data_IF_329930503513
#
_entry.id   IF_329930503513
#
_cell.length_a   1.000
_cell.length_b   1.000
_cell.length_c   1.000
_cell.angle_alpha   90.00
_cell.angle_beta   90.00
_cell.angle_gamma   90.00
#
_symmetry.space_group_name_H-M   'P 1'
#
loop_
_entity.id
_entity.type
_entity.pdbx_description
1 polymer ?
#
# COMPACT_ATOMS: atom_id res chain seq x y z
N UNK A 1 2.12 -0.08 9.61
CA UNK A 1 2.43 -1.90 8.88
C UNK A 1 1.41 -2.69 10.17
N UNK A 2 1.99 -2.82 11.24
CA UNK A 2 0.78 -3.79 12.33
C UNK A 2 -0.38 -3.55 12.34
N UNK A 3 -1.13 -2.30 11.83
CA UNK A 3 -2.70 -1.98 11.40
C UNK A 3 -3.01 -2.77 10.13
N UNK A 4 -2.48 -2.82 9.54
CA UNK A 4 -2.61 -3.54 7.83
C UNK A 4 -2.19 -4.90 8.07
N UNK A 5 -1.46 -5.59 8.82
CA UNK A 5 -1.13 -6.95 9.15
C UNK A 5 -2.63 -7.23 9.83
N UNK A 6 -2.67 -6.91 10.70
CA UNK A 6 -4.35 -7.15 11.60
C UNK A 6 -5.38 -7.17 10.91
N UNK A 7 -5.72 -5.88 10.21
CA UNK A 7 -6.53 -6.65 8.86
C UNK A 7 -6.89 -7.56 7.76
N UNK A 8 -4.98 -7.41 7.45
CA UNK A 8 -5.10 -8.70 5.88
C UNK A 8 -5.47 -9.85 6.75
N UNK A 9 -5.06 -9.99 7.97
CA UNK A 9 -5.31 -11.51 8.58
C UNK A 9 -6.39 -11.68 9.06
N UNK A 10 -7.43 -10.42 9.59
CA UNK A 10 -8.40 -10.83 9.52
C UNK A 10 -9.32 -11.08 8.39
N UNK A 11 -8.67 -10.75 7.22
CA UNK A 11 -9.42 -11.36 5.70
C UNK A 11 -9.66 -12.54 5.42
N UNK A 12 -8.81 -13.55 6.08
CA UNK A 12 -9.39 -15.17 5.89
C UNK A 12 -10.13 -15.68 6.47
N UNK A 13 -10.91 -14.27 7.87
CA UNK A 13 -11.96 -14.74 8.58
C UNK A 13 -13.38 -14.66 7.85
N UNK A 14 -13.57 -13.63 6.40
CA UNK A 14 -14.15 -12.76 5.75
C UNK A 14 -15.55 -14.18 6.17
N UNK A 15 -16.87 -14.05 6.74
CA UNK A 15 -18.33 -14.54 6.07
C UNK A 15 -19.46 -14.28 5.55
N UNK A 16 -18.89 -12.96 5.97
CA UNK A 16 -20.03 -12.12 5.58
C UNK A 16 -19.94 -10.75 4.19
N UNK A 17 -20.79 -10.27 3.41
CA UNK A 17 -20.40 -9.60 2.51
C UNK A 17 -19.65 -7.99 3.60
N UNK A 18 -20.62 -8.20 4.34
CA UNK A 18 -20.61 -6.42 4.63
C UNK A 18 -18.96 -6.64 6.28
N UNK A 19 -18.55 -7.55 5.73
CA UNK A 19 -17.08 -7.78 6.50
C UNK A 19 -16.39 -7.70 5.43
N UNK A 20 -16.31 -8.41 4.15
CA UNK A 20 -15.75 -7.97 3.12
C UNK A 20 -15.46 -6.73 2.61
N UNK A 21 -16.12 -5.82 2.81
CA UNK A 21 -16.09 -3.94 2.45
C UNK A 21 -15.17 -3.72 3.76
N UNK A 22 -15.80 -3.89 4.77
CA UNK A 22 -15.27 -2.84 5.76
C UNK A 22 -13.58 -3.38 6.07
N UNK A 23 -13.70 -4.97 5.63
CA UNK A 23 -11.69 -4.85 5.71
C UNK A 23 -10.91 -4.39 4.99
N UNK A 24 -11.59 -4.56 3.49
CA UNK A 24 -11.46 -3.56 2.61
C UNK A 24 -10.76 -2.30 2.91
N UNK A 25 -11.74 -1.42 3.23
CA UNK A 25 -12.07 0.15 3.70
C UNK A 25 -10.56 0.20 4.89
N UNK A 26 -10.36 -0.45 6.06
CA UNK A 26 -9.48 -0.18 6.76
C UNK A 26 -7.92 -0.89 6.43
N UNK A 27 -7.40 -1.85 5.34
CA UNK A 27 -6.44 -2.13 4.37
C UNK A 27 -6.14 -0.60 3.54
N UNK A 28 -7.18 -0.18 2.75
CA UNK A 28 -7.30 0.97 2.15
C UNK A 28 -6.36 2.06 2.91
N UNK A 29 -7.17 2.56 4.08
CA UNK A 29 -6.70 3.51 4.94
C UNK A 29 -5.06 2.88 5.38
N UNK A 30 -4.57 1.97 5.47
CA UNK A 30 -2.93 1.03 6.10
C UNK A 30 -2.50 1.65 4.49
N UNK A 31 -2.92 1.57 3.50
CA UNK A 31 -2.11 2.08 1.99
C UNK A 31 -1.96 3.70 2.11
N UNK A 32 -2.49 4.37 3.26
CA UNK A 32 -2.18 6.04 3.08
C UNK A 32 -0.95 5.88 3.64
N UNK A 33 0.01 5.06 4.36
CA UNK A 33 1.13 5.29 4.85
C UNK A 33 1.96 5.38 3.63
N UNK A 34 1.78 5.60 1.71
CA UNK A 34 2.74 6.55 1.45
C UNK A 34 2.90 7.65 1.76
N UNK A 35 1.86 8.53 2.14
CA UNK A 35 2.45 10.01 2.28
C UNK A 35 3.24 10.25 3.72
N UNK A 36 3.39 9.17 4.94
CA UNK A 36 4.06 9.56 5.65
C UNK A 36 5.92 9.11 5.55
N UNK A 37 5.79 8.28 4.64
CA UNK A 37 7.25 7.64 3.83
C UNK A 37 7.67 8.85 3.05
N UNK A 38 6.75 9.33 2.58
CA UNK A 38 7.36 10.70 1.26
C UNK A 38 7.82 12.32 2.40
N UNK A 39 7.38 12.21 3.71
CA UNK A 39 7.80 13.01 4.22
C UNK A 39 8.96 12.55 4.97
N UNK A 40 9.18 10.70 5.54
CA UNK A 40 10.41 10.15 5.82
C UNK A 40 11.68 10.32 5.13
N UNK A 41 11.80 10.32 3.76
CA UNK A 41 12.68 10.65 2.53
C UNK A 41 12.85 12.27 2.72
N UNK A 42 12.11 12.94 2.74
CA UNK A 42 12.37 14.27 3.05
C UNK A 42 13.27 15.01 4.41
N UNK A 43 13.28 13.83 5.31
CA UNK A 43 13.83 13.73 6.86
C UNK A 43 15.30 13.66 6.43
N UNK A 44 15.57 12.14 5.99
CA UNK A 44 16.86 11.41 5.06
C UNK A 44 18.17 12.22 4.75
N UNK A 45 16.92 12.46 3.61
CA UNK A 45 17.53 12.65 2.10
C UNK A 45 18.00 14.47 1.80
N UNK A 46 19.11 15.04 1.34
CA UNK A 46 19.38 15.98 0.91
C UNK A 46 18.40 16.68 0.06
N UNK A 47 17.87 18.01 -0.15
CA UNK A 47 17.19 18.74 -0.75
C UNK A 47 17.61 18.33 -2.25
N UNK A 48 19.06 18.38 -2.58
CA UNK A 48 19.14 17.61 -3.94
C UNK A 48 19.48 16.31 -4.94
N UNK A 49 18.49 15.34 -3.46
CA UNK A 49 18.45 14.19 -4.22
C UNK A 49 17.14 13.57 -3.68
N UNK A 50 16.61 14.27 -2.70
CA UNK A 50 15.13 13.81 -2.44
C UNK A 50 14.17 13.46 -3.27
N UNK A 51 14.29 14.20 -4.37
CA UNK A 51 13.68 14.10 -5.53
C UNK A 51 13.67 12.55 -6.36
N UNK A 52 15.39 12.32 -6.44
CA UNK A 52 15.34 11.17 -6.98
C UNK A 52 15.03 9.62 -6.16
N UNK A 53 15.08 10.03 -4.45
CA UNK A 53 14.27 9.06 -3.65
C UNK A 53 13.08 8.94 -3.57
N UNK A 54 12.42 9.91 -4.01
CA UNK A 54 10.77 9.61 -3.66
C UNK A 54 10.35 9.34 -5.21
N UNK A 55 11.34 9.20 -6.05
CA UNK A 55 10.91 8.53 -7.40
C UNK A 55 11.36 7.40 -7.52
N UNK A 56 12.19 6.70 -7.12
CA UNK A 56 12.74 5.56 -7.08
C UNK A 56 11.37 4.38 -5.98
N UNK A 57 11.32 5.40 -4.79
CA UNK A 57 10.21 4.53 -3.89
C UNK A 57 8.84 4.72 -4.27
N UNK A 58 8.30 5.64 -4.95
CA UNK A 58 7.39 5.43 -6.07
C UNK A 58 7.15 4.40 -6.77
N UNK A 59 7.87 4.09 -7.72
CA UNK A 59 8.16 3.29 -8.80
C UNK A 59 8.32 2.08 -8.12
N UNK A 60 8.92 1.86 -6.65
CA UNK A 60 8.53 0.00 -5.71
C UNK A 60 7.57 0.28 -5.42
N UNK A 61 6.09 1.53 -5.14
CA UNK A 61 5.01 1.26 -4.74
C UNK A 61 4.31 0.54 -5.77
N UNK A 62 4.37 1.01 -6.88
CA UNK A 62 3.80 0.91 -8.16
C UNK A 62 4.42 -1.07 -8.54
N UNK A 63 5.12 -1.20 -8.68
CA UNK A 63 6.27 -2.92 -9.02
C UNK A 63 5.91 -3.46 -8.14
N UNK A 64 5.54 -3.31 -6.61
CA UNK A 64 4.78 -3.99 -5.32
C UNK A 64 3.42 -4.90 -6.39
N UNK A 65 2.68 -3.62 -6.47
CA UNK A 65 1.35 -3.69 -6.87
C UNK A 65 0.98 -5.19 -7.64
N UNK A 66 2.20 -4.83 -8.89
CA UNK A 66 1.94 -5.99 -9.69
C UNK A 66 2.55 -7.12 -9.53
N UNK A 67 3.75 -7.38 -9.03
CA UNK A 67 4.33 -8.28 -8.14
C UNK A 67 3.48 -8.93 -7.23
N UNK A 68 2.90 -8.37 -6.63
CA UNK A 68 1.96 -9.13 -5.74
C UNK A 68 0.76 -9.73 -6.24
N UNK A 69 0.20 -9.27 -7.49
CA UNK A 69 -0.75 -9.82 -8.40
C UNK A 69 -0.51 -11.52 -8.58
N UNK A 70 0.98 -10.95 -9.35
CA UNK A 70 1.71 -12.69 -9.67
C UNK A 70 2.02 -13.62 -8.40
N UNK A 71 2.71 -13.23 -7.87
CA UNK A 71 2.78 -13.80 -6.82
C UNK A 71 1.59 -14.52 -5.46
N UNK A 72 0.61 -13.75 -5.47
CA UNK A 72 -0.83 -14.82 -5.17
C UNK A 72 -1.39 -15.39 -5.83
N UNK A 73 -1.30 -15.03 -7.14
CA UNK A 73 -1.97 -16.35 -7.94
C UNK A 73 -0.54 -17.40 -8.21
N UNK A 74 0.18 -17.06 -8.82
CA UNK A 74 0.92 -18.01 -9.57
C UNK A 74 1.45 -18.82 -8.13
N UNK A 75 2.33 -18.07 -6.92
CA UNK A 75 3.01 -19.30 -6.30
C UNK A 75 2.13 -19.43 -4.72
N UNK A 76 1.07 -18.85 -4.73
CA UNK A 76 0.07 -19.11 -3.27
C UNK A 76 -0.86 -19.90 -3.83
N UNK A 77 -1.97 -19.18 -5.20
CA UNK A 77 -3.32 -20.13 -5.17
C UNK A 77 -3.32 -21.21 -6.43
N UNK A 78 -2.40 -21.13 -7.29
CA UNK A 78 -3.03 -22.50 -8.58
C UNK A 78 -1.86 -23.24 -7.99
N UNK A 79 -0.65 -23.16 -7.25
CA UNK A 79 -0.27 -24.93 -6.19
C UNK A 79 -1.21 -25.04 -5.25
N UNK A 80 -1.86 -24.42 -4.26
CA UNK A 80 -2.99 -24.99 -3.19
C UNK A 80 -4.19 -25.58 -3.96
N UNK A 81 -4.56 -25.02 -5.01
CA UNK A 81 -5.53 -25.39 -6.43
C UNK A 81 -5.12 -27.12 -6.38
N UNK A 82 -3.66 -27.24 -7.18
CA UNK A 82 -3.43 -28.00 -7.87
C UNK A 82 -3.35 -29.25 -7.22
N UNK A 83 -3.24 -29.08 -5.34
CA UNK A 83 -2.67 -29.98 -4.38
C UNK A 83 -4.32 -30.44 -3.68
N UNK A 84 -5.57 -30.27 -4.30
CA UNK A 84 -6.61 -30.71 -4.09
C UNK A 84 -7.53 -29.43 -3.23
N UNK A 85 -7.03 -28.63 -2.88
CA UNK A 85 -8.01 -27.80 -1.89
C UNK A 85 -9.19 -27.46 -3.00
N UNK A 86 -10.07 -27.06 -1.85
CA UNK A 86 -11.03 -26.07 -2.41
C UNK A 86 -10.84 -24.56 -2.76
N UNK A 87 -11.10 -23.98 -3.76
CA UNK A 87 -10.60 -22.39 -3.91
C UNK A 87 -11.05 -21.61 -3.50
N UNK A 88 -12.51 -21.89 -2.20
CA UNK A 88 -12.46 -21.09 -1.17
C UNK A 88 -11.47 -21.11 0.20
N UNK A 89 -11.12 -22.61 0.34
CA UNK A 89 -9.91 -22.12 1.94
C UNK A 89 -8.13 -21.69 0.91
N UNK A 90 -8.10 -22.00 -0.16
CA UNK A 90 -6.98 -21.22 -1.24
C UNK A 90 -6.70 -19.97 -0.95
N UNK A 91 -7.61 -19.08 -1.44
CA UNK A 91 -7.56 -17.90 -0.86
C UNK A 91 -7.47 -16.95 0.41
N UNK A 92 -8.01 -17.62 1.22
CA UNK A 92 -8.31 -17.56 2.68
C UNK A 92 -6.53 -18.03 3.24
N UNK A 93 -6.11 -18.89 2.93
CA UNK A 93 -5.06 -19.57 3.33
C UNK A 93 -3.72 -18.51 2.67
N UNK A 94 -3.69 -18.07 1.54
CA UNK A 94 -2.83 -17.41 0.70
C UNK A 94 -2.64 -16.09 1.52
N UNK A 95 -3.96 -15.47 1.85
CA UNK A 95 -3.72 -14.04 3.10
C UNK A 95 -3.47 -14.06 4.24
N UNK A 96 -2.91 -15.20 4.93
CA UNK A 96 -2.17 -15.20 5.68
C UNK A 96 -0.27 -15.01 5.05
N UNK A 97 0.20 -15.44 4.59
CA UNK A 97 1.50 -15.06 3.98
C UNK A 97 1.64 -13.78 4.22
N UNK A 98 0.79 -12.83 3.40
CA UNK A 98 1.22 -11.53 3.14
C UNK A 98 1.26 -10.46 4.65
N UNK A 99 0.04 -10.81 5.37
CA UNK A 99 0.05 -11.20 6.96
C UNK A 99 1.26 -10.70 7.73
N UNK A 100 2.22 -12.06 7.42
CA UNK A 100 2.84 -12.44 8.30
C UNK A 100 4.51 -11.26 7.76
N UNK A 101 4.41 -11.35 5.94
CA UNK A 101 5.27 -10.53 5.40
C UNK A 101 5.21 -9.28 6.10
N UNK A 102 3.86 -8.73 6.22
CA UNK A 102 4.22 -7.07 7.20
C UNK A 102 4.41 -7.44 8.54
N UNK A 103 4.40 -8.25 9.23
CA UNK A 103 4.68 -8.20 10.18
C UNK A 103 6.48 -8.10 10.28
N UNK A 104 6.88 -8.69 9.12
CA UNK A 104 8.43 -9.39 9.56
C UNK A 104 8.98 -7.51 8.98
N UNK A 105 7.99 -7.08 7.62
CA UNK A 105 8.65 -5.94 7.86
C UNK A 105 8.40 -4.75 8.58
N UNK A 106 7.36 -4.80 9.30
CA UNK A 106 7.28 -3.81 10.72
C UNK A 106 8.79 -4.19 11.62
N UNK A 107 8.67 -5.49 12.24
CA UNK A 107 9.98 -5.84 12.76
C UNK A 107 10.87 -5.10 12.58
N UNK A 108 11.25 -5.59 11.07
CA UNK A 108 12.38 -5.11 10.43
C UNK A 108 13.02 -3.70 10.33
N UNK A 109 11.99 -2.78 10.22
CA UNK A 109 11.84 -1.50 10.27
C UNK A 109 12.12 -0.91 11.77
N UNK A 110 11.61 -2.18 12.98
CA UNK A 110 11.76 -1.13 13.79
C UNK A 110 13.21 -1.44 14.68
N UNK A 111 14.14 -2.23 14.40
CA UNK A 111 15.13 -2.65 14.65
C UNK A 111 16.40 -2.41 13.87
N UNK A 112 16.14 -1.75 12.65
CA UNK A 112 17.56 -1.75 11.85
C UNK A 112 16.96 -0.78 11.42
N UNK A 113 15.86 0.23 10.96
CA UNK A 113 15.81 1.68 10.44
C UNK A 113 16.06 2.66 11.48
N UNK A 114 16.60 3.90 10.81
CA UNK A 114 16.85 5.07 11.92
C UNK A 114 15.82 6.10 11.17
N UNK A 115 15.13 6.74 12.61
CA UNK A 115 13.65 7.08 12.00
C UNK A 115 14.60 8.60 10.71
N UNK A 116 15.60 9.18 11.49
CA UNK A 116 16.42 10.46 11.24
C UNK A 116 18.02 10.37 11.04
N UNK A 117 18.83 10.94 10.36
CA UNK A 117 20.42 10.88 10.06
C UNK A 117 20.96 10.73 11.19
N UNK A 118 20.66 11.37 12.28
CA UNK A 118 21.44 11.58 13.65
C UNK A 118 20.34 11.05 14.95
N UNK A 119 19.26 10.81 14.69
CA UNK A 119 18.74 10.03 15.89
C UNK A 119 17.71 8.78 15.20
N UNK A 120 17.79 7.70 15.58
CA UNK A 120 16.70 6.31 16.21
C UNK A 120 15.55 6.60 15.95
N UNK A 121 15.20 8.13 16.75
CA UNK A 121 13.84 8.64 16.91
C UNK A 121 13.72 9.78 16.76
N UNK A 122 12.37 9.86 15.96
CA UNK A 122 11.88 11.12 15.20
C UNK A 122 12.05 11.87 16.78
N UNK A 123 12.27 13.50 16.98
CA UNK A 123 11.92 14.52 17.27
C UNK A 123 11.11 15.69 16.39
N UNK A 124 10.40 16.29 17.01
CA UNK A 124 10.10 17.59 16.59
C UNK A 124 11.37 18.79 16.52
N UNK A 125 12.27 18.35 17.22
CA UNK A 125 13.07 19.57 17.74
C UNK A 125 14.00 19.67 16.09
N UNK A 126 14.55 18.08 15.55
CA UNK A 126 15.06 18.04 14.47
C UNK A 126 14.15 19.09 13.09
N UNK A 127 13.13 19.11 13.08
CA UNK A 127 12.14 20.14 12.11
C UNK A 127 12.41 21.39 12.22
N UNK A 128 13.48 22.32 13.56
CA UNK A 128 13.20 23.48 13.67
C UNK A 128 12.12 24.31 14.52
N UNK A 129 11.28 23.21 14.65
CA UNK A 129 9.87 23.32 15.28
C UNK A 129 10.21 23.12 16.38
N UNK A 130 10.06 24.00 17.68
CA UNK A 130 9.72 23.89 19.25
C UNK A 130 8.22 23.57 19.51
N UNK A 131 7.21 23.66 18.63
CA UNK A 131 5.85 23.30 19.07
C UNK A 131 5.82 21.84 17.98
N UNK A 132 5.16 20.60 19.33
CA UNK A 132 4.33 19.10 18.73
C UNK A 132 2.82 20.32 17.99
N UNK A 133 2.60 19.98 16.93
CA UNK A 133 1.45 20.50 16.05
C UNK A 133 0.11 19.89 16.86
N UNK A 134 -0.32 21.25 17.02
CA UNK A 134 -1.72 21.03 17.77
C UNK A 134 -2.98 20.42 16.64
N UNK A 135 -3.75 19.30 17.20
CA UNK A 135 -5.21 19.21 16.46
C UNK A 135 -5.89 20.47 15.63
N UNK A 136 -5.57 21.46 16.17
CA UNK A 136 -6.55 23.03 15.70
C UNK A 136 -5.82 23.43 14.58
N UNK A 137 -4.52 23.05 14.68
CA UNK A 137 -3.28 23.38 13.56
C UNK A 137 -3.74 22.96 12.08
N UNK A 138 -4.36 22.01 12.54
CA UNK A 138 -4.96 20.96 10.75
C UNK A 138 -6.53 21.70 10.47
N UNK A 139 -6.99 21.77 11.65
CA UNK A 139 -8.67 22.50 11.11
C UNK A 139 -8.35 24.50 10.20
N UNK A 140 -7.08 25.31 11.08
CA UNK A 140 -6.62 26.14 10.57
C UNK A 140 -6.19 25.90 8.60
N UNK A 141 -5.02 24.76 9.04
CA UNK A 141 -4.75 24.13 7.20
C UNK A 141 -6.34 23.88 6.88
N UNK A 142 -6.87 23.42 7.04
CA UNK A 142 -8.24 23.06 6.29
C UNK A 142 -8.87 24.07 5.97
N UNK A 143 -9.04 25.32 6.26
CA UNK A 143 -9.66 26.92 5.95
C UNK A 143 -9.36 27.47 4.98
N UNK A 144 -7.94 26.83 3.95
CA UNK A 144 -7.21 27.37 3.05
C UNK A 144 -8.27 26.66 2.06
N UNK A 145 -9.09 27.21 0.98
CA UNK A 145 -9.74 26.31 0.05
C UNK A 145 -8.84 25.57 -0.78
N UNK A 146 -7.41 26.22 -1.03
CA UNK A 146 -6.44 25.52 -2.23
C UNK A 146 -6.15 24.19 -1.55
N UNK A 147 -6.10 24.23 -0.29
CA UNK A 147 -5.21 23.09 0.58
C UNK A 147 -6.80 21.61 0.05
N UNK A 148 -8.19 22.38 0.25
CA UNK A 148 -9.17 21.67 0.24
C UNK A 148 -9.24 20.68 -1.30
N UNK A 149 -9.06 21.86 -2.66
CA UNK A 149 -9.15 21.80 -3.83
C UNK A 149 -8.46 20.69 -4.19
N UNK A 150 -6.56 20.85 -3.66
CA UNK A 150 -5.98 19.63 -3.45
C UNK A 150 -6.12 18.77 -2.94
N UNK A 151 -6.69 18.29 -1.88
CA UNK A 151 -6.98 17.12 -1.28
C UNK A 151 -7.55 16.06 -2.70
N UNK A 152 -8.89 17.01 -2.84
CA UNK A 152 -10.17 16.57 -3.49
C UNK A 152 -9.08 15.99 -4.79
N UNK A 153 -8.57 17.26 -5.75
CA UNK A 153 -7.80 16.68 -7.17
C UNK A 153 -7.09 15.58 -6.90
N UNK A 154 -6.02 15.01 -5.72
CA UNK A 154 -5.26 14.20 -5.41
C UNK A 154 -6.22 13.11 -4.55
N UNK A 155 -7.15 13.01 -4.02
CA UNK A 155 -8.04 11.82 -4.11
C UNK A 155 -8.91 11.29 -5.29
N UNK A 156 -9.13 12.19 -6.06
CA UNK A 156 -9.59 11.62 -7.67
C UNK A 156 -8.63 11.13 -8.31
N UNK A 157 -7.74 11.74 -8.41
CA UNK A 157 -6.64 11.27 -9.54
C UNK A 157 -6.18 9.69 -8.83
N UNK A 158 -6.27 9.17 -7.37
CA UNK A 158 -4.93 8.17 -6.84
C UNK A 158 -6.74 7.39 -6.70
N UNK A 159 -7.79 7.67 -6.57
CA UNK A 159 -8.52 6.70 -6.50
C UNK A 159 -8.98 6.44 -7.76
N UNK A 160 -9.01 7.16 -9.08
CA UNK A 160 -9.30 6.86 -10.72
C UNK A 160 -7.79 5.59 -10.97
N UNK A 161 -6.90 5.79 -10.08
CA UNK A 161 -5.82 4.63 -10.73
C UNK A 161 -5.80 3.75 -9.88
N UNK A 162 -6.13 3.64 -8.96
CA UNK A 162 -7.05 1.91 -8.19
C UNK A 162 -7.72 1.45 -8.08
N UNK A 163 -8.87 2.34 -9.28
CA UNK A 163 -10.24 1.59 -9.97
C UNK A 163 -9.58 1.05 -11.31
N UNK A 164 -8.81 1.50 -12.04
CA UNK A 164 -8.34 1.28 -13.09
C UNK A 164 -7.66 0.07 -13.10
N UNK A 165 -6.51 0.11 -11.70
CA UNK A 165 -5.77 -1.25 -11.58
C UNK A 165 -6.80 -2.46 -11.25
N UNK A 166 -8.03 -1.90 -10.16
CA UNK A 166 -8.72 -3.30 -9.55
C UNK A 166 -9.76 -3.92 -11.17
N UNK A 167 -9.80 -2.95 -12.37
CA UNK A 167 -10.62 -3.42 -13.17
C UNK A 167 -9.87 -3.89 -14.57
N UNK A 168 -8.50 -3.65 -14.50
CA UNK A 168 -7.55 -3.89 -15.63
C UNK A 168 -7.35 -5.67 -15.58
N UNK A 169 -7.25 -6.21 -14.33
CA UNK A 169 -6.49 -7.24 -14.10
C UNK A 169 -7.79 -8.61 -14.65
N UNK A 170 -9.10 -7.71 -14.07
CA UNK A 170 -10.49 -8.22 -14.38
C UNK A 170 -10.61 -8.53 -16.40
N UNK A 171 -10.32 -7.54 -16.97
CA UNK A 171 -10.37 -6.89 -18.23
C UNK A 171 -10.06 -8.02 -18.96
N UNK A 172 -8.51 -7.86 -18.84
CA UNK A 172 -7.56 -8.92 -19.33
C UNK A 172 -7.97 -10.54 -19.44
N UNK A 173 -8.42 -10.91 -18.08
CA UNK A 173 -8.91 -12.10 -18.00
C UNK A 173 -10.07 -12.34 -18.71
N UNK A 174 -11.14 -11.63 -18.94
CA UNK A 174 -12.38 -11.54 -19.41
C UNK A 174 -12.84 -11.85 -21.16
N UNK A 175 -11.79 -10.65 -21.55
CA UNK A 175 -11.94 -10.36 -22.81
C UNK A 175 -10.78 -10.96 -23.59
N UNK A 176 -9.38 -11.30 -23.17
CA UNK A 176 -8.42 -11.73 -23.70
C UNK A 176 -7.95 -13.27 -23.60
N UNK A 177 -9.10 -13.77 -22.11
CA UNK A 177 -8.85 -15.30 -21.94
C UNK A 177 -7.74 -15.01 -21.58
N UNK A 178 -6.77 -14.71 -21.30
CA UNK A 178 -5.71 -14.87 -20.33
C UNK A 178 -5.93 -15.63 -19.14
N UNK A 179 -4.39 -16.39 -18.84
CA UNK A 179 -4.32 -17.06 -18.10
C UNK A 179 -4.21 -15.76 -16.68
N UNK A 180 -4.62 -16.35 -15.27
CA UNK A 180 -4.64 -15.16 -14.26
C UNK A 180 -3.17 -14.57 -14.16
N UNK A 181 -2.03 -15.47 -14.31
CA UNK A 181 -0.55 -15.17 -14.28
C UNK A 181 -0.28 -14.33 -15.21
N UNK A 182 -0.79 -14.54 -16.10
CA UNK A 182 -0.62 -13.65 -17.46
C UNK A 182 -0.76 -12.13 -17.28
N UNK A 183 -2.40 -12.55 -17.75
CA UNK A 183 -3.31 -10.93 -17.66
C UNK A 183 -2.78 -10.37 -15.79
N UNK A 184 -2.32 -11.05 -15.15
CA UNK A 184 -1.33 -10.12 -13.31
C UNK A 184 -0.36 -9.42 -14.20
N UNK A 185 0.71 -9.92 -14.89
CA UNK A 185 1.66 -9.88 -15.26
C UNK A 185 1.82 -8.50 -16.48
N UNK A 186 0.89 -8.84 -17.24
CA UNK A 186 0.36 -7.78 -18.16
C UNK A 186 -0.43 -6.14 -17.43
N UNK A 187 -1.40 -6.49 -16.59
CA UNK A 187 -1.40 -5.10 -15.96
C UNK A 187 -0.80 -4.74 -15.10
N UNK A 188 0.48 -5.31 -14.40
CA UNK A 188 1.63 -4.80 -14.02
C UNK A 188 2.42 -4.23 -14.64
N UNK A 189 2.87 -4.52 -16.04
CA UNK A 189 3.57 -3.97 -16.90
C UNK A 189 3.43 -2.95 -17.79
N UNK A 190 2.08 -2.31 -17.84
CA UNK A 190 1.65 -0.99 -18.19
C UNK A 190 1.60 0.43 -17.70
N UNK A 191 2.20 0.80 -16.27
CA UNK A 191 1.93 1.68 -15.62
C UNK A 191 3.14 2.79 -15.90
N UNK A 192 3.79 2.12 -17.43
CA UNK A 192 5.32 3.32 -17.61
C UNK A 192 4.98 3.13 -19.36
N UNK A 193 3.88 3.88 -20.06
CA UNK A 193 3.71 4.46 -21.23
C UNK A 193 3.07 5.86 -20.96
#
# INVERSE_FOLDING_TARGET
MTFGAFWVAMAAAISAPWNYTLIRFFIGCAGATFVTNQFWCSLIFSANVVGTANATRAGWGNLGGGVTQIFMISVLFNPMVNSGMAADTAWRVSMIVPAVLFLICAASMKFLCWDTPAAKRFDVSVTGKTQKPSLWDYVVVLKDIRVVVMIFQYSACFGTELAMNNQLATHFRTYFQMDAADASALAGGRHWQ
#
